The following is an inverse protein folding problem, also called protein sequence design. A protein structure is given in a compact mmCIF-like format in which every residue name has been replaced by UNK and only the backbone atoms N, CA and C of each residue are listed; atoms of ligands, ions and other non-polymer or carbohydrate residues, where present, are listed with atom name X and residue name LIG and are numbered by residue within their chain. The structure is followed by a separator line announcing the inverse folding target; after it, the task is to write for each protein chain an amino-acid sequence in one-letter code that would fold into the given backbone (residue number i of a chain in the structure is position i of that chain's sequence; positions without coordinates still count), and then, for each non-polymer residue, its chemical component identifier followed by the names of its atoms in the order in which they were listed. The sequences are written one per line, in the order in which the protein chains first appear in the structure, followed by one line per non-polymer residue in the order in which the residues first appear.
data_IF_754201139273
#
_entry.id   IF_754201139273
#
_cell.length_a   1.000
_cell.length_b   1.000
_cell.length_c   1.000
_cell.angle_alpha   90.00
_cell.angle_beta   90.00
_cell.angle_gamma   90.00
#
_symmetry.space_group_name_H-M   'P 1'
#
loop_
_entity.id
_entity.type
_entity.pdbx_description
1 polymer ?
#
# COMPACT_ATOMS: atom_id res chain seq x y z
N UNK A 1 6.03 -13.99 17.23
CA UNK A 1 6.27 -13.67 15.58
C UNK A 1 5.05 -12.51 15.46
N UNK A 2 5.09 -11.63 16.23
CA UNK A 2 3.21 -10.83 15.72
C UNK A 2 3.92 -9.70 14.98
N UNK A 3 4.89 -9.50 14.42
CA UNK A 3 5.44 -8.35 12.91
C UNK A 3 4.80 -8.86 11.73
N UNK A 4 4.95 -9.88 11.61
CA UNK A 4 4.34 -10.50 10.61
C UNK A 4 3.00 -10.67 10.16
N UNK A 5 2.25 -10.43 11.27
CA UNK A 5 0.63 -10.46 11.33
C UNK A 5 0.47 -9.32 10.92
N UNK A 6 0.93 -8.39 11.56
CA UNK A 6 0.58 -6.37 11.16
C UNK A 6 0.78 -6.35 9.47
N UNK A 7 1.93 -6.87 8.94
CA UNK A 7 2.48 -6.60 7.31
C UNK A 7 1.20 -7.13 6.52
N UNK A 8 0.48 -8.62 7.17
CA UNK A 8 -0.41 -9.24 6.60
C UNK A 8 -1.41 -8.38 6.81
N UNK A 9 -2.03 -8.13 7.36
CA UNK A 9 -3.45 -7.26 8.02
C UNK A 9 -3.51 -6.12 6.99
N UNK A 10 -2.31 -5.14 6.99
CA UNK A 10 -2.38 -4.09 6.22
C UNK A 10 -2.33 -4.34 5.18
N UNK A 11 -1.24 -5.39 4.24
CA UNK A 11 -1.24 -5.74 3.06
C UNK A 11 -3.44 -6.50 2.33
N UNK A 12 -3.99 -7.13 3.30
CA UNK A 12 -5.59 -7.70 3.17
C UNK A 12 -6.20 -6.50 3.34
N UNK A 13 -5.93 -5.21 4.32
CA UNK A 13 -6.97 -3.66 4.32
C UNK A 13 -6.39 -2.98 2.94
N UNK A 14 -5.27 -3.17 2.48
CA UNK A 14 -4.89 -2.62 0.99
C UNK A 14 -5.91 -3.37 -0.62
N UNK A 15 -5.71 -4.81 -0.52
CA UNK A 15 -6.48 -5.16 -0.88
C UNK A 15 -7.99 -5.06 -1.05
N UNK A 16 -8.58 -5.10 0.01
CA UNK A 16 -10.04 -4.25 0.45
C UNK A 16 -10.23 -2.97 -0.13
N UNK A 17 -9.52 -1.90 0.26
CA UNK A 17 -9.52 -0.71 -0.23
C UNK A 17 -9.61 -0.64 -1.96
N UNK A 18 -8.51 -1.49 -2.41
CA UNK A 18 -8.59 -1.72 -3.65
C UNK A 18 -9.95 -2.09 -5.11
N UNK A 19 -10.18 -3.53 -3.97
CA UNK A 19 -11.36 -3.83 -4.67
C UNK A 19 -12.70 -2.70 -4.11
N UNK A 20 -12.94 -2.07 -3.50
CA UNK A 20 -13.91 -1.27 -3.37
C UNK A 20 -13.91 -0.68 -3.90
N UNK A 21 -12.50 0.36 -4.25
CA UNK A 21 -12.07 1.59 -5.12
C UNK A 21 -12.84 0.97 -6.56
N UNK A 22 -12.76 -0.50 -7.11
CA UNK A 22 -12.70 -0.92 -8.54
C UNK A 22 -14.69 -1.02 -8.88
N UNK A 23 -15.27 -1.08 -7.53
CA UNK A 23 -16.59 -1.45 -7.54
C UNK A 23 -17.69 0.18 -7.57
N UNK A 24 -16.94 1.37 -6.89
CA UNK A 24 -17.47 2.68 -6.73
C UNK A 24 -17.13 3.31 -8.13
N UNK A 25 -16.42 3.05 -8.91
CA UNK A 25 -15.65 3.40 -10.40
C UNK A 25 -17.08 4.55 -11.05
N UNK A 26 -17.96 3.55 -11.47
CA UNK A 26 -19.12 4.02 -12.17
C UNK A 26 -20.31 5.00 -11.36
N UNK A 27 -20.02 4.53 -9.80
CA UNK A 27 -20.89 5.66 -8.97
C UNK A 27 -20.83 6.48 -8.04
N UNK A 28 -19.72 6.68 -7.88
CA UNK A 28 -18.98 7.57 -7.26
C UNK A 28 -17.15 7.71 -7.58
N UNK A 29 -16.85 8.75 -8.20
CA UNK A 29 -15.42 8.83 -8.62
C UNK A 29 -14.98 9.28 -7.40
N UNK A 30 -15.41 9.97 -6.65
CA UNK A 30 -14.31 10.79 -5.59
C UNK A 30 -14.15 9.60 -4.49
N UNK A 31 -15.28 8.80 -4.15
CA UNK A 31 -15.28 7.83 -3.34
C UNK A 31 -14.08 6.65 -3.58
N UNK A 32 -14.02 6.80 -4.79
CA UNK A 32 -13.02 5.59 -5.99
C UNK A 32 -11.96 5.92 -5.58
N UNK A 33 -11.44 7.31 -5.65
CA UNK A 33 -10.19 8.07 -5.63
C UNK A 33 -9.78 7.82 -4.15
N UNK A 34 -10.80 7.95 -3.35
CA UNK A 34 -10.25 7.76 -1.81
C UNK A 34 -10.01 6.51 -1.30
N UNK A 35 -10.77 5.40 -1.86
CA UNK A 35 -10.27 3.96 -1.61
C UNK A 35 -9.11 4.03 -2.51
N UNK A 36 -8.77 4.25 -3.75
CA UNK A 36 -7.19 4.41 -4.13
C UNK A 36 -6.20 4.94 -3.60
N UNK A 37 -6.35 5.67 -3.23
CA UNK A 37 -5.05 6.47 -2.26
C UNK A 37 -5.07 5.52 -0.62
N UNK A 38 -6.34 4.98 -0.31
CA UNK A 38 -5.92 4.09 1.17
C UNK A 38 -5.15 2.75 1.02
N UNK A 39 -5.76 2.46 -0.30
CA UNK A 39 -5.08 1.24 -0.74
C UNK A 39 -3.51 1.14 -1.09
N UNK A 40 -3.25 2.68 -1.26
CA UNK A 40 -1.67 3.04 -1.58
C UNK A 40 -1.02 3.14 0.07
N UNK A 41 -1.77 3.66 0.66
CA UNK A 41 -1.55 4.13 2.11
C UNK A 41 -1.47 2.99 2.98
N UNK A 42 -1.81 1.77 2.62
CA UNK A 42 -2.09 0.57 3.43
C UNK A 42 -0.94 -0.49 3.01
N UNK A 43 -0.69 -0.08 1.39
CA UNK A 43 0.39 -1.05 0.61
C UNK A 43 1.91 -0.60 1.40
N UNK A 44 1.74 0.71 1.58
CA UNK A 44 3.23 1.37 2.25
C UNK A 44 3.16 0.82 3.74
N UNK A 45 2.21 0.73 4.31
CA UNK A 45 2.23 0.62 5.86
C UNK A 45 2.33 -1.35 5.52
N UNK A 46 2.33 -2.22 4.98
CA UNK A 46 2.09 -3.55 4.68
C UNK A 46 3.80 -3.53 4.50
N UNK A 47 4.42 -2.93 3.57
CA UNK A 47 5.57 -2.99 3.95
C UNK A 47 6.66 -2.53 4.73
N UNK A 48 6.63 -1.25 5.26
CA UNK A 48 6.79 -1.02 6.65
C UNK A 48 6.71 -1.44 7.76
N UNK A 49 5.64 -2.18 7.66
CA UNK A 49 5.69 -3.14 8.79
C UNK A 49 6.18 -4.33 8.59
N UNK A 50 6.90 -4.87 7.71
CA UNK A 50 7.86 -6.12 7.67
C UNK A 50 9.51 -5.24 8.15
N UNK A 51 9.85 -4.11 7.91
CA UNK A 51 10.95 -3.58 8.75
C UNK A 51 10.56 -3.05 10.07
N UNK A 52 9.47 -3.12 11.08
CA UNK A 52 9.68 -3.15 12.39
C UNK A 52 9.03 -3.54 12.69
N UNK A 53 10.23 -4.27 13.76
CA UNK A 53 9.70 -5.35 14.91
C UNK A 53 9.35 -4.98 15.95
N UNK A 54 8.36 -3.59 16.32
CA UNK A 54 8.01 -3.12 17.09
C UNK A 54 6.74 -2.77 16.55
N UNK A 55 5.64 -2.30 17.38
CA UNK A 55 4.52 -1.50 17.10
C UNK A 55 4.83 -0.18 16.97
N UNK A 56 4.69 1.36 16.38
CA UNK A 56 4.88 2.34 17.24
C UNK A 56 3.67 2.76 18.16
N UNK A 57 4.06 3.64 18.61
CA UNK A 57 3.52 3.95 19.96
C UNK A 57 2.67 4.99 19.48
N UNK A 58 3.05 5.90 18.53
CA UNK A 58 1.63 6.41 18.19
C UNK A 58 1.78 6.29 16.35
N UNK A 59 0.38 6.48 15.73
CA UNK A 59 0.14 6.16 14.26
C UNK A 59 1.14 7.20 13.77
N UNK A 60 2.34 6.91 13.03
CA UNK A 60 3.01 7.27 11.95
C UNK A 60 2.07 8.02 10.81
N UNK A 61 2.85 9.54 10.80
CA UNK A 61 2.40 10.34 9.37
C UNK A 61 3.01 9.73 7.98
N UNK A 62 1.60 9.91 6.97
CA UNK A 62 2.58 9.36 5.73
C UNK A 62 3.68 10.10 5.38
N UNK A 63 4.43 11.23 5.73
CA UNK A 63 5.81 11.76 5.56
C UNK A 63 6.53 10.70 6.22
N UNK A 64 6.22 10.36 7.80
CA UNK A 64 7.20 9.61 8.41
C UNK A 64 7.39 8.38 7.76
N UNK A 65 6.23 7.45 7.67
CA UNK A 65 6.37 6.01 6.61
C UNK A 65 7.11 5.79 5.59
N UNK A 66 7.05 7.05 4.97
CA UNK A 66 7.77 7.35 3.44
C UNK A 66 9.22 7.32 4.12
N UNK A 67 9.56 8.00 4.59
CA UNK A 67 10.88 8.46 4.78
C UNK A 67 11.71 6.80 5.74
N UNK A 68 10.87 6.60 6.77
CA UNK A 68 11.08 5.34 7.13
C UNK A 68 11.70 4.65 6.02
N UNK A 69 10.57 4.33 5.32
CA UNK A 69 10.52 3.09 4.02
C UNK A 69 11.82 3.14 3.32
N UNK A 70 12.02 4.41 2.67
CA UNK A 70 13.29 4.50 1.96
C UNK A 70 14.86 4.07 2.77
N UNK A 71 14.85 3.73 3.62
CA UNK A 71 15.99 2.93 4.58
C UNK A 71 15.93 1.63 4.29
N UNK A 72 14.77 1.09 4.11
CA UNK A 72 14.17 -0.45 4.33
C UNK A 72 14.27 -1.40 2.74
N UNK A 73 14.02 -0.39 1.88
CA UNK A 73 13.55 -0.73 0.15
C UNK A 73 14.67 -0.43 -0.70
N UNK A 74 14.67 -1.25 -1.68
CA UNK A 74 15.16 -0.64 -3.24
C UNK A 74 15.01 0.90 -3.36
N UNK A 75 15.90 1.65 -3.69
CA UNK A 75 16.35 2.92 -4.37
C UNK A 75 15.21 3.07 -5.14
N UNK A 76 14.77 2.62 -6.28
CA UNK A 76 13.39 2.73 -6.84
C UNK A 76 12.04 2.37 -6.21
N UNK A 77 11.71 1.19 -5.90
CA UNK A 77 10.99 1.53 -4.76
C UNK A 77 10.51 2.79 -4.14
N UNK A 78 11.43 3.07 -3.29
CA UNK A 78 11.39 4.47 -2.53
C UNK A 78 11.27 5.63 -3.32
N UNK A 79 11.75 5.85 -3.94
CA UNK A 79 11.46 6.64 -5.46
C UNK A 79 9.78 7.04 -5.43
N UNK A 80 9.64 5.65 -6.26
CA UNK A 80 8.20 5.48 -6.92
C UNK A 80 7.46 5.62 -5.57
N UNK A 81 7.28 4.95 -4.30
CA UNK A 81 6.29 5.72 -3.31
C UNK A 81 6.52 7.07 -2.52
N UNK A 82 7.84 7.73 -3.17
CA UNK A 82 7.87 9.13 -2.57
C UNK A 82 6.98 10.23 -3.65
N UNK A 83 7.49 9.88 -4.88
CA UNK A 83 6.37 10.47 -6.16
C UNK A 83 4.86 10.19 -6.31
N UNK A 84 4.55 9.02 -5.89
CA UNK A 84 3.02 8.57 -6.22
C UNK A 84 2.35 8.80 -4.54
N UNK A 85 3.39 9.70 -3.88
CA UNK A 85 2.33 10.13 -2.89
C UNK A 85 2.12 11.78 -2.88
N UNK A 86 3.05 12.65 -3.44
CA UNK A 86 3.39 13.64 -4.40
C UNK A 86 2.47 14.04 -4.85
N UNK A 87 1.97 12.87 -6.09
CA UNK A 87 0.70 13.14 -7.01
C UNK A 87 -0.66 13.13 -6.09
N UNK A 88 -0.62 12.14 -5.31
CA UNK A 88 -2.05 12.13 -4.53
C UNK A 88 -2.10 13.42 -3.05
N UNK A 89 -0.97 14.11 -3.17
CA UNK A 89 -1.19 15.40 -2.30
C UNK A 89 -1.42 16.33 -3.63
N UNK A 90 -0.69 16.82 -4.71
CA UNK A 90 -1.01 17.58 -5.73
C UNK A 90 -2.56 17.40 -6.22
N UNK A 91 -3.26 16.12 -6.35
CA UNK A 91 -4.09 16.21 -7.21
C UNK A 91 -3.86 15.03 -8.70
N UNK A 92 -4.49 14.11 -8.40
CA UNK A 92 -4.38 12.89 -9.21
C UNK A 92 -5.57 12.23 -10.26
N UNK A 93 -5.61 11.70 -11.14
CA UNK A 93 -6.98 11.78 -11.83
C UNK A 93 -7.42 10.10 -11.60
N UNK A 94 -8.46 9.72 -11.50
CA UNK A 94 -8.70 8.35 -11.14
C UNK A 94 -8.11 7.12 -11.46
N UNK A 95 -7.61 7.16 -13.19
CA UNK A 95 -7.01 6.34 -13.50
C UNK A 95 -5.75 6.08 -13.31
N UNK A 96 -4.89 7.46 -13.23
CA UNK A 96 -3.35 7.42 -12.13
C UNK A 96 -3.26 6.97 -10.89
N UNK A 97 -4.35 7.21 -10.24
CA UNK A 97 -4.96 6.93 -8.67
C UNK A 97 -4.85 5.38 -8.62
N UNK A 98 -5.37 4.78 -9.72
CA UNK A 98 -5.62 3.03 -10.11
C UNK A 98 -4.27 2.56 -10.01
N UNK A 99 -3.71 3.37 -11.15
CA UNK A 99 -2.11 2.74 -11.85
C UNK A 99 -1.47 2.92 -10.63
N UNK A 100 -1.05 3.66 -9.48
CA UNK A 100 -0.51 4.18 -8.43
C UNK A 100 -0.68 3.12 -7.21
N UNK A 101 -1.67 2.74 -6.81
CA UNK A 101 -2.52 1.68 -5.95
C UNK A 101 -2.15 0.06 -6.41
N UNK A 102 -2.46 0.09 -7.84
CA UNK A 102 -1.89 -1.58 -8.26
C UNK A 102 -0.30 -1.27 -8.36
N UNK A 103 0.34 -0.85 -8.49
CA UNK A 103 1.80 -0.95 -8.33
C UNK A 103 1.74 -1.15 -7.04
N UNK A 104 1.62 -0.36 -6.17
CA UNK A 104 2.22 -0.10 -4.25
C UNK A 104 1.71 -2.17 -3.94
N UNK A 105 0.38 -2.05 -4.20
CA UNK A 105 -0.18 -3.49 -4.33
C UNK A 105 0.94 -4.60 -4.60
N UNK A 106 1.42 -4.45 -5.75
CA UNK A 106 2.39 -5.23 -6.19
C UNK A 106 3.33 -5.25 -5.59
N UNK A 107 3.96 -4.02 -5.00
CA UNK A 107 5.38 -4.04 -4.10
C UNK A 107 5.32 -4.47 -2.96
N UNK A 108 3.80 -4.42 -2.24
CA UNK A 108 3.73 -5.11 -1.30
C UNK A 108 3.08 -6.53 -1.07
N UNK A 109 3.05 -7.12 -2.39
CA UNK A 109 2.86 -8.54 -2.33
C UNK A 109 3.73 -9.46 -2.68
N UNK A 110 5.07 -8.37 -3.52
CA UNK A 110 6.54 -9.25 -3.71
C UNK A 110 7.34 -8.81 -2.04
N UNK A 111 7.42 -7.76 -1.71
CA UNK A 111 8.20 -7.79 -0.11
C UNK A 111 7.54 -8.61 0.77
N UNK A 112 6.44 -8.69 0.74
CA UNK A 112 5.46 -9.83 1.83
C UNK A 112 5.34 -11.11 1.22
N UNK A 113 5.79 -11.89 -0.13
CA UNK A 113 5.54 -12.98 -1.02
C UNK A 113 6.52 -14.26 0.29
N UNK A 114 7.78 -14.33 0.27
CA UNK A 114 8.64 -15.15 1.52
C UNK A 114 7.74 -14.84 2.52
N UNK A 115 6.70 -14.20 3.22
CA UNK A 115 5.98 -14.29 4.59
C UNK A 115 4.38 -15.00 4.39
N UNK A 116 4.43 -14.85 3.08
CA UNK A 116 2.81 -14.97 2.91
C UNK A 116 2.55 -16.51 2.86
N UNK A 117 4.11 -17.03 1.69
CA UNK A 117 3.56 -18.57 1.40
C UNK A 117 3.31 -18.94 0.36
N UNK A 118 3.17 -20.04 -0.23
CA UNK A 118 2.78 -20.87 -1.82
C UNK A 118 1.46 -20.14 -1.69
N UNK A 119 0.59 -20.50 -0.71
CA UNK A 119 -0.69 -20.37 -0.85
C UNK A 119 -1.32 -18.89 -1.53
N UNK A 120 -0.67 -17.97 -1.23
CA UNK A 120 -0.91 -16.82 -1.18
C UNK A 120 -1.31 -16.19 -2.83
N UNK A 121 -0.49 -17.01 -3.25
CA UNK A 121 -0.34 -16.68 -4.87
C UNK A 121 -1.16 -16.54 -6.01
N UNK A 122 -2.15 -17.66 -5.39
CA UNK A 122 -2.66 -18.38 -6.82
C UNK A 122 -4.37 -17.62 -6.42
N UNK A 123 -4.71 -16.25 -5.48
CA UNK A 123 -5.77 -15.84 -5.93
C UNK A 123 -5.59 -14.72 -6.86
N UNK A 124 -5.47 -14.99 -8.27
CA UNK A 124 -5.45 -14.23 -9.27
C UNK A 124 -6.89 -13.82 -9.11
N UNK A 125 -7.10 -12.21 -8.87
CA UNK A 125 -8.07 -10.92 -8.81
C UNK A 125 -8.11 -10.13 -9.98
#
# INVERSE_FOLDING_TARGET
MPFYIRAKTYLRYAEEEYQKALTRLNEDQEAALLAFKDSFLFSTKAIWAVSRIEAPKEKPSPEKLLEELSRAVEPEMATFFKDAWEKFRTGTSLEEARALASQALNYAREVLAPILGPAAWSRNF
#
